data_IF_491654946790
#
_entry.id   IF_491654946790
#
_cell.length_a   1.000
_cell.length_b   1.000
_cell.length_c   1.000
_cell.angle_alpha   90.00
_cell.angle_beta   90.00
_cell.angle_gamma   90.00
#
_symmetry.space_group_name_H-M   'P 1'
#
loop_
_entity.id
_entity.type
_entity.pdbx_description
1 polymer ?
#
# COMPACT_ATOMS: atom_id res chain seq x y z
N UNK A 1 -17.78 -26.25 -8.19
CA UNK A 1 -19.28 -26.81 -7.18
C UNK A 1 -19.54 -25.54 -7.21
N UNK A 2 -20.22 -24.55 -7.89
CA UNK A 2 -20.68 -23.10 -7.90
C UNK A 2 -21.64 -23.07 -6.73
N UNK A 3 -21.15 -22.35 -5.62
CA UNK A 3 -22.22 -22.16 -4.65
C UNK A 3 -22.84 -20.96 -5.32
N UNK A 4 -24.50 -20.96 -5.60
CA UNK A 4 -25.58 -20.05 -5.96
C UNK A 4 -25.70 -18.78 -5.15
N UNK A 5 -25.56 -17.56 -5.28
CA UNK A 5 -26.09 -16.53 -4.26
C UNK A 5 -27.26 -16.67 -3.44
N UNK A 6 -27.50 -16.73 -2.35
CA UNK A 6 -28.27 -17.20 -0.72
C UNK A 6 -29.60 -15.41 -1.60
N UNK A 7 -30.70 -15.76 -2.02
CA UNK A 7 -31.69 -14.66 -2.39
C UNK A 7 -32.11 -14.71 -0.64
N UNK A 8 -31.97 -13.45 -0.34
CA UNK A 8 -32.61 -13.10 1.32
C UNK A 8 -33.92 -13.41 1.43
N UNK A 9 -34.59 -14.69 1.70
CA UNK A 9 -35.55 -14.76 2.31
C UNK A 9 -36.78 -13.47 2.76
N UNK A 10 -37.88 -13.29 2.63
CA UNK A 10 -38.59 -12.77 3.05
C UNK A 10 -38.97 -12.91 4.82
N UNK A 11 -38.48 -11.85 5.29
CA UNK A 11 -38.64 -11.74 6.77
C UNK A 11 -40.08 -11.93 7.23
N UNK A 12 -40.61 -12.92 8.09
CA UNK A 12 -41.98 -13.18 8.13
C UNK A 12 -41.99 -12.25 9.49
N UNK A 13 -43.01 -11.08 10.18
CA UNK A 13 -43.25 -10.86 11.02
C UNK A 13 -43.74 -11.82 12.22
N UNK A 14 -42.88 -11.85 13.03
CA UNK A 14 -43.37 -12.92 14.31
C UNK A 14 -41.97 -13.41 14.70
N UNK A 15 -40.73 -13.83 14.04
CA UNK A 15 -39.24 -14.25 14.44
C UNK A 15 -38.76 -13.54 15.81
N UNK A 16 -38.57 -14.05 16.67
CA UNK A 16 -37.80 -13.52 17.96
C UNK A 16 -36.51 -12.45 17.84
N UNK A 17 -36.30 -12.43 16.59
CA UNK A 17 -35.42 -11.68 16.13
C UNK A 17 -35.09 -9.92 15.73
N UNK A 18 -37.41 -9.56 15.50
CA UNK A 18 -36.78 -8.47 15.21
C UNK A 18 -37.11 -8.14 16.90
N UNK A 19 -36.27 -7.28 17.48
CA UNK A 19 -36.85 -5.74 18.57
C UNK A 19 -37.64 -5.05 17.83
N UNK A 20 -39.00 -5.12 18.45
CA UNK A 20 -39.64 -3.82 18.19
C UNK A 20 -39.52 -2.66 18.56
N UNK A 21 -38.60 -2.11 17.77
CA UNK A 21 -38.20 -0.26 17.88
C UNK A 21 -36.91 -0.26 19.20
N UNK A 22 -35.74 0.34 18.85
CA UNK A 22 -34.96 0.43 19.59
C UNK A 22 -34.01 -0.66 20.55
N UNK A 23 -32.54 -0.19 20.91
CA UNK A 23 -31.84 -1.02 22.06
C UNK A 23 -32.42 -1.48 22.84
N UNK A 24 -32.44 -3.21 22.72
CA UNK A 24 -32.80 -3.67 24.10
C UNK A 24 -32.04 -3.83 25.16
N UNK A 25 -32.34 -3.44 26.57
CA UNK A 25 -30.78 -4.12 27.50
C UNK A 25 -31.70 -5.76 27.75
N UNK A 26 -30.37 -6.37 28.43
CA UNK A 26 -30.83 -7.62 28.60
C UNK A 26 -29.06 -7.99 28.93
N UNK A 27 -28.98 -9.08 29.66
CA UNK A 27 -28.33 -9.91 30.64
C UNK A 27 -27.93 -11.68 29.45
N UNK A 28 -26.84 -11.08 28.96
CA UNK A 28 -25.97 -12.79 28.02
C UNK A 28 -25.20 -13.52 28.88
N UNK A 29 -25.18 -14.43 28.69
CA UNK A 29 -23.89 -15.76 28.87
C UNK A 29 -22.91 -15.11 28.04
N UNK A 30 -21.72 -14.79 28.57
CA UNK A 30 -20.35 -14.51 27.77
C UNK A 30 -19.90 -15.33 26.82
N UNK A 31 -20.37 -16.67 26.60
CA UNK A 31 -20.20 -17.68 25.88
C UNK A 31 -21.22 -17.27 24.18
N UNK A 32 -22.02 -16.89 24.77
CA UNK A 32 -23.02 -16.85 23.62
C UNK A 32 -23.15 -15.96 23.13
N UNK A 33 -21.93 -15.26 22.95
CA UNK A 33 -21.27 -13.67 22.07
C UNK A 33 -19.88 -14.06 21.60
N UNK A 34 -20.32 -14.10 20.34
CA UNK A 34 -18.48 -13.63 19.35
C UNK A 34 -18.16 -12.29 19.08
N UNK A 35 -17.28 -12.47 19.42
CA UNK A 35 -16.32 -11.19 18.93
C UNK A 35 -16.84 -11.23 17.22
N UNK A 36 -16.70 -10.03 16.87
CA UNK A 36 -17.11 -9.94 15.17
C UNK A 36 -16.23 -9.97 14.45
N UNK A 37 -15.90 -10.96 13.37
CA UNK A 37 -14.65 -11.77 13.08
C UNK A 37 -13.75 -10.74 11.73
N UNK A 38 -14.87 -9.73 10.94
CA UNK A 38 -14.29 -8.75 10.31
C UNK A 38 -13.54 -7.57 11.27
N UNK A 39 -13.27 -7.83 12.16
CA UNK A 39 -12.81 -6.47 12.88
C UNK A 39 -12.13 -5.37 12.61
N UNK A 40 -12.02 -4.09 12.44
CA UNK A 40 -11.30 -3.54 11.33
C UNK A 40 -9.83 -2.95 12.22
N UNK A 41 -9.32 -3.74 13.29
CA UNK A 41 -8.28 -3.76 14.10
C UNK A 41 -7.89 -4.92 14.29
N UNK A 42 -6.84 -5.58 13.58
CA UNK A 42 -5.68 -6.47 13.06
C UNK A 42 -4.92 -7.16 14.14
N UNK A 43 -4.15 -6.24 14.80
CA UNK A 43 -3.37 -6.22 15.27
C UNK A 43 -4.01 -5.83 16.91
N UNK A 44 -3.16 -6.86 17.89
CA UNK A 44 -3.60 -6.53 19.57
C UNK A 44 -3.56 -5.30 19.92
N UNK A 45 -4.92 -4.90 20.68
CA UNK A 45 -4.66 -3.80 20.83
C UNK A 45 -4.13 -3.83 22.53
N UNK A 46 -3.17 -2.28 22.32
CA UNK A 46 -1.87 -1.71 22.99
C UNK A 46 -2.15 -1.68 24.30
N UNK A 47 -4.12 -1.25 24.36
CA UNK A 47 -4.36 -1.60 25.58
C UNK A 47 -4.87 -2.20 26.92
N UNK A 48 -5.12 -3.87 25.97
CA UNK A 48 -5.11 -5.16 26.63
C UNK A 48 -5.14 -5.27 27.97
N UNK A 49 -4.18 -4.84 28.62
CA UNK A 49 -3.72 -5.09 29.68
C UNK A 49 -4.24 -4.17 30.74
N UNK A 50 -4.40 -2.82 30.18
CA UNK A 50 -5.10 -2.17 30.65
C UNK A 50 -6.47 -1.96 31.06
N UNK A 51 -6.78 -2.36 29.84
CA UNK A 51 -8.53 -3.08 29.93
C UNK A 51 -8.97 -3.99 30.76
N UNK A 52 -8.28 -5.01 31.02
CA UNK A 52 -8.16 -6.24 31.54
C UNK A 52 -8.19 -5.61 33.29
N UNK A 53 -7.21 -5.41 33.61
CA UNK A 53 -6.95 -4.42 34.69
C UNK A 53 -8.27 -3.97 35.45
N UNK A 54 -8.41 -2.57 34.92
CA UNK A 54 -9.50 -2.31 34.50
C UNK A 54 -10.99 -3.17 35.12
N UNK A 55 -11.40 -4.23 34.14
CA UNK A 55 -12.73 -5.09 34.54
C UNK A 55 -12.04 -6.00 35.54
N UNK A 56 -10.85 -6.73 35.59
CA UNK A 56 -10.80 -7.16 37.25
C UNK A 56 -10.78 -6.08 38.48
N UNK A 57 -10.52 -4.63 38.28
CA UNK A 57 -11.18 -4.17 39.33
C UNK A 57 -12.45 -3.89 40.01
N UNK A 58 -13.27 -3.30 38.83
CA UNK A 58 -14.58 -2.63 38.59
C UNK A 58 -15.42 -3.06 37.69
N UNK A 59 -15.29 -4.46 37.06
CA UNK A 59 -16.45 -4.92 36.15
C UNK A 59 -16.08 -4.15 35.07
N UNK A 60 -17.55 -4.44 34.38
CA UNK A 60 -17.51 -3.93 33.08
C UNK A 60 -18.86 -2.25 33.25
N UNK A 61 -18.05 -1.30 33.09
CA UNK A 61 -18.64 -0.02 33.30
C UNK A 61 -19.91 -0.18 31.38
N UNK A 62 -19.81 -0.08 30.87
CA UNK A 62 -20.50 -0.20 29.69
C UNK A 62 -21.02 -1.28 28.99
N UNK A 63 -22.29 -1.39 28.96
CA UNK A 63 -22.87 -2.60 28.34
C UNK A 63 -22.04 -2.82 26.54
N UNK A 64 -22.30 -3.89 26.53
CA UNK A 64 -21.66 -4.33 24.78
C UNK A 64 -22.78 -4.16 24.16
N UNK A 65 -22.80 -3.46 23.06
CA UNK A 65 -24.09 -3.27 21.71
C UNK A 65 -23.61 -4.82 20.87
N UNK A 66 -24.79 -5.31 21.04
CA UNK A 66 -24.85 -7.14 20.16
C UNK A 66 -25.90 -7.11 19.31
N UNK A 67 -25.70 -7.59 18.59
CA UNK A 67 -26.75 -8.27 17.53
C UNK A 67 -26.40 -9.51 17.11
N UNK A 68 -27.48 -10.10 16.00
CA UNK A 68 -26.97 -11.74 15.44
C UNK A 68 -28.29 -11.64 14.11
N UNK A 69 -27.39 -12.73 13.22
CA UNK A 69 -27.63 -12.83 12.15
C UNK A 69 -28.89 -13.44 11.74
N UNK A 70 -29.40 -13.34 10.83
CA UNK A 70 -30.54 -14.10 10.43
C UNK A 70 -30.37 -15.23 10.72
N UNK A 71 -30.85 -16.58 11.23
CA UNK A 71 -30.71 -18.04 11.41
C UNK A 71 -29.96 -18.45 12.15
N UNK A 72 -28.85 -17.40 12.83
CA UNK A 72 -28.20 -17.78 13.99
C UNK A 72 -28.73 -17.82 15.51
N UNK A 73 -28.19 -18.32 16.35
CA UNK A 73 -28.69 -18.47 17.77
C UNK A 73 -27.32 -17.79 18.84
N UNK A 74 -26.49 -17.31 18.06
CA UNK A 74 -25.07 -16.89 19.14
C UNK A 74 -25.67 -15.48 18.72
N UNK A 75 -24.93 -14.36 19.58
CA UNK A 75 -24.79 -13.03 19.18
C UNK A 75 -23.35 -12.66 18.88
N UNK A 76 -23.01 -11.44 17.97
CA UNK A 76 -22.29 -11.15 17.86
C UNK A 76 -22.23 -9.77 18.39
N UNK A 77 -20.39 -8.86 18.63
CA UNK A 77 -20.57 -7.83 18.97
C UNK A 77 -20.87 -6.61 17.89
N UNK A 78 -21.48 -5.82 17.45
CA UNK A 78 -22.28 -5.17 16.82
C UNK A 78 -21.55 -3.96 16.53
N UNK A 79 -20.90 -3.10 17.83
CA UNK A 79 -19.96 -2.18 17.44
C UNK A 79 -19.21 -1.94 19.11
N UNK A 80 -17.86 -2.26 18.62
CA UNK A 80 -16.40 -2.23 19.70
C UNK A 80 -17.11 -2.90 20.81
N UNK A 81 -15.91 -3.33 21.48
CA UNK A 81 -16.00 -4.46 22.43
C UNK A 81 -15.47 -5.88 22.30
N UNK A 82 -15.13 -5.81 21.08
CA UNK A 82 -14.88 -7.37 20.96
C UNK A 82 -13.36 -7.64 21.93
N UNK A 83 -12.19 -6.55 21.82
CA UNK A 83 -11.52 -6.72 23.34
C UNK A 83 -12.07 -6.68 24.93
N UNK A 84 -13.51 -6.10 24.99
CA UNK A 84 -13.64 -6.54 26.10
C UNK A 84 -14.68 -7.77 26.16
N UNK A 85 -15.18 -8.38 25.17
CA UNK A 85 -15.78 -9.42 25.30
C UNK A 85 -14.57 -10.54 25.35
N UNK A 86 -13.20 -10.61 24.47
CA UNK A 86 -12.13 -11.85 24.64
C UNK A 86 -11.55 -11.24 26.08
N UNK A 87 -11.57 -10.16 26.55
CA UNK A 87 -10.86 -10.21 28.22
C UNK A 87 -12.07 -10.64 28.88
N UNK A 88 -13.13 -10.89 29.04
CA UNK A 88 -14.41 -11.34 29.82
C UNK A 88 -14.35 -12.85 29.84
N UNK A 89 -14.67 -13.81 28.20
CA UNK A 89 -14.04 -14.97 28.02
C UNK A 89 -13.02 -15.47 28.72
N UNK A 90 -11.68 -14.72 28.70
CA UNK A 90 -10.59 -15.33 29.49
C UNK A 90 -10.81 -15.34 30.59
N UNK A 91 -11.05 -14.24 31.69
CA UNK A 91 -11.46 -14.30 32.65
C UNK A 91 -12.14 -15.05 33.51
N UNK A 92 -12.99 -15.80 32.55
CA UNK A 92 -14.43 -16.07 33.18
C UNK A 92 -13.86 -17.70 33.07
N UNK A 93 -13.41 -18.24 31.93
CA UNK A 93 -12.05 -19.57 31.53
C UNK A 93 -11.14 -19.36 32.90
N UNK A 94 -10.09 -18.85 33.22
CA UNK A 94 -9.00 -18.85 34.44
C UNK A 94 -10.00 -19.09 35.52
N UNK A 95 -10.90 -18.13 35.85
CA UNK A 95 -10.98 -18.12 37.43
C UNK A 95 -12.62 -18.84 37.70
N UNK A 96 -13.23 -18.75 36.76
CA UNK A 96 -14.90 -19.60 36.95
C UNK A 96 -16.08 -18.96 37.42
N UNK A 97 -15.29 -17.57 37.65
CA UNK A 97 -16.45 -16.96 38.57
C UNK A 97 -17.33 -15.90 38.00
N UNK A 98 -18.83 -16.31 38.46
CA UNK A 98 -20.09 -15.88 37.77
C UNK A 98 -20.04 -14.97 37.52
N UNK A 99 -19.01 -13.80 37.92
CA UNK A 99 -19.31 -12.17 37.18
C UNK A 99 -18.66 -12.25 36.57
N UNK A 100 -18.43 -13.08 35.81
CA UNK A 100 -17.47 -12.95 34.22
C UNK A 100 -18.10 -13.84 33.37
N UNK A 101 -19.35 -14.66 33.93
CA UNK A 101 -20.33 -15.51 33.17
C UNK A 101 -21.09 -15.05 32.28
N UNK A 102 -22.10 -13.89 32.69
CA UNK A 102 -22.41 -13.00 32.26
C UNK A 102 -22.41 -11.39 32.11
N UNK A 103 -22.84 -10.52 30.90
CA UNK A 103 -22.95 -9.28 30.56
C UNK A 103 -24.08 -8.73 30.24
N UNK A 104 -24.05 -7.39 30.85
CA UNK A 104 -25.21 -6.73 30.56
C UNK A 104 -24.85 -5.92 29.27
N UNK A 105 -26.12 -6.14 27.93
CA UNK A 105 -25.74 -6.20 26.49
C UNK A 105 -27.09 -4.82 26.62
N UNK A 106 -26.91 -4.55 25.15
CA UNK A 106 -27.43 -3.71 24.08
C UNK A 106 -27.96 -4.22 23.07
N UNK A 107 -29.01 -5.39 22.98
CA UNK A 107 -29.42 -5.98 22.13
C UNK A 107 -29.79 -4.96 20.64
N UNK A 108 -29.27 -4.81 19.48
CA UNK A 108 -29.83 -4.25 18.33
C UNK A 108 -30.45 -4.98 16.88
N UNK A 109 -31.65 -4.40 16.48
CA UNK A 109 -31.79 -5.59 15.13
C UNK A 109 -31.10 -5.83 13.98
N UNK A 110 -30.54 -6.63 13.67
CA UNK A 110 -29.61 -7.11 12.21
C UNK A 110 -30.11 -6.28 11.34
N UNK A 111 -29.23 -5.50 10.46
CA UNK A 111 -29.61 -5.01 9.34
C UNK A 111 -28.87 -5.64 8.16
N UNK A 112 -27.59 -5.03 8.20
CA UNK A 112 -26.62 -6.28 7.02
C UNK A 112 -25.08 -6.12 7.70
N UNK A 113 -24.73 -6.46 6.99
CA UNK A 113 -22.95 -7.12 7.15
C UNK A 113 -22.03 -6.30 7.14
N UNK A 114 -22.17 -5.06 6.36
CA UNK A 114 -21.44 -3.80 5.50
C UNK A 114 -21.78 -2.59 7.42
N UNK A 115 -23.12 -2.65 7.60
CA UNK A 115 -23.34 -2.03 9.27
C UNK A 115 -22.65 -2.57 10.12
N UNK A 116 -22.55 -3.35 10.39
CA UNK A 116 -21.73 -4.35 11.58
C UNK A 116 -19.92 -3.72 11.26
N UNK A 117 -19.60 -3.67 10.18
CA UNK A 117 -18.17 -3.37 9.92
C UNK A 117 -18.15 -1.95 10.26
N UNK A 118 -18.55 -0.86 9.57
CA UNK A 118 -18.72 0.42 9.48
C UNK A 118 -18.80 0.77 10.83
N UNK A 119 -19.59 0.27 12.11
CA UNK A 119 -20.06 0.41 13.33
C UNK A 119 -18.59 -0.09 14.11
N UNK A 120 -18.23 -0.84 13.64
CA UNK A 120 -16.95 -0.86 14.61
C UNK A 120 -16.05 -0.19 13.49
N UNK A 121 -15.39 -0.10 12.35
CA UNK A 121 -14.91 1.01 11.89
C UNK A 121 -14.79 2.45 12.71
N UNK A 122 -15.97 2.95 12.76
CA UNK A 122 -16.25 4.38 13.39
C UNK A 122 -16.13 4.16 14.97
N UNK A 123 -15.83 3.47 15.73
CA UNK A 123 -15.78 3.65 17.18
C UNK A 123 -14.68 3.20 17.35
N UNK A 124 -13.26 2.67 16.27
CA UNK A 124 -12.40 2.39 16.64
C UNK A 124 -11.79 3.55 16.27
N UNK A 125 -12.02 4.37 15.27
CA UNK A 125 -11.51 5.82 14.54
C UNK A 125 -12.30 7.06 16.15
N UNK A 126 -13.36 6.58 16.58
CA UNK A 126 -13.26 7.78 17.72
C UNK A 126 -12.35 7.41 18.85
N UNK A 127 -11.70 6.43 19.33
CA UNK A 127 -10.52 6.12 19.78
C UNK A 127 -9.35 6.69 19.82
N UNK A 128 -9.01 6.98 18.25
CA UNK A 128 -8.03 7.40 18.06
C UNK A 128 -6.47 6.74 17.34
N UNK A 129 -6.96 5.19 17.56
CA UNK A 129 -5.89 4.52 17.66
C UNK A 129 -5.79 3.15 16.99
N UNK A 130 -6.58 3.49 15.78
CA UNK A 130 -6.49 2.64 14.61
C UNK A 130 -5.55 3.09 13.09
N UNK A 131 -4.23 2.07 13.30
CA UNK A 131 -3.66 2.26 12.19
C UNK A 131 -4.40 2.55 11.31
N UNK A 132 -3.43 3.10 9.87
CA UNK A 132 -3.83 3.72 9.04
C UNK A 132 -4.06 2.49 7.55
N UNK A 133 -3.51 1.49 8.00
CA UNK A 133 -3.30 0.12 7.17
C UNK A 133 -4.87 -0.92 7.28
N UNK A 134 -4.95 -1.06 8.53
CA UNK A 134 -6.22 -1.20 9.26
C UNK A 134 -7.72 -0.74 8.61
N UNK A 135 -7.86 0.75 8.71
CA UNK A 135 -7.92 1.53 8.24
C UNK A 135 -8.25 1.24 6.53
N UNK A 136 -7.36 1.17 5.59
CA UNK A 136 -7.97 1.07 4.60
C UNK A 136 -7.86 -0.67 4.06
N UNK A 137 -7.74 -1.66 4.87
CA UNK A 137 -8.12 -2.50 4.73
C UNK A 137 -9.60 -3.05 5.40
N UNK A 138 -10.25 -2.08 6.17
CA UNK A 138 -12.15 -2.51 6.45
C UNK A 138 -12.37 -1.79 5.51
N UNK A 139 -12.18 -0.93 4.97
CA UNK A 139 -12.79 0.46 3.71
C UNK A 139 -12.64 -0.60 2.40
N UNK A 140 -11.71 -1.48 2.05
CA UNK A 140 -11.88 -2.13 1.12
C UNK A 140 -12.72 -3.30 1.23
N UNK A 141 -13.08 -3.88 2.33
CA UNK A 141 -13.94 -4.90 3.11
C UNK A 141 -15.40 -4.94 2.99
N UNK A 142 -15.81 -3.14 3.17
CA UNK A 142 -16.96 -2.81 3.26
C UNK A 142 -17.21 -2.40 1.82
N UNK A 143 -16.52 -2.29 1.28
CA UNK A 143 -16.49 -2.27 -0.34
C UNK A 143 -17.10 -3.53 -0.78
N UNK A 144 -16.27 -4.31 -0.63
CA UNK A 144 -16.52 -5.65 -0.95
C UNK A 144 -18.38 -6.03 -0.07
N UNK A 145 -18.31 -5.60 0.70
CA UNK A 145 -19.88 -6.47 1.14
C UNK A 145 -21.02 -5.62 0.48
N UNK A 146 -20.93 -4.18 0.46
CA UNK A 146 -21.57 -3.03 -0.32
C UNK A 146 -21.81 -3.39 -1.73
N UNK A 147 -20.35 -4.38 -2.37
CA UNK A 147 -20.58 -4.44 -3.27
C UNK A 147 -21.44 -5.89 -3.90
N UNK A 148 -21.65 -6.69 -2.79
CA UNK A 148 -21.99 -8.06 -2.35
C UNK A 148 -23.53 -7.63 -2.81
N UNK A 149 -24.26 -6.95 -1.55
CA UNK A 149 -25.10 -6.64 -0.79
C UNK A 149 -26.28 -5.09 -2.37
N UNK A 150 -25.19 -4.54 -2.94
CA UNK A 150 -26.23 -4.40 -4.21
C UNK A 150 -25.83 -5.10 -5.81
N UNK A 151 -25.83 -5.79 -5.56
CA UNK A 151 -25.35 -6.69 -6.65
C UNK A 151 -24.28 -6.37 -7.56
N UNK A 152 -23.77 -5.16 -7.65
CA UNK A 152 -22.76 -4.35 -8.44
C UNK A 152 -21.53 -3.90 -8.39
N UNK A 153 -20.43 -3.56 -9.02
CA UNK A 153 -19.06 -2.69 -8.55
C UNK A 153 -19.37 -1.75 -7.78
N UNK A 154 -18.79 -0.85 -7.08
CA UNK A 154 -18.59 0.23 -6.48
C UNK A 154 -17.27 1.19 -7.40
N UNK A 155 -17.84 2.18 -7.85
CA UNK A 155 -16.70 3.60 -8.04
C UNK A 155 -16.13 3.98 -6.71
N UNK A 156 -14.91 4.23 -6.99
CA UNK A 156 -14.86 4.97 -5.78
C UNK A 156 -15.50 6.31 -5.11
N UNK A 157 -16.10 6.87 -6.08
CA UNK A 157 -17.14 8.11 -5.66
C UNK A 157 -18.47 7.35 -5.56
N UNK A 158 -19.00 6.71 -6.05
CA UNK A 158 -20.37 5.79 -5.47
C UNK A 158 -19.70 5.25 -3.84
N UNK A 159 -18.68 5.01 -3.71
CA UNK A 159 -17.63 4.31 -2.56
C UNK A 159 -18.22 5.18 -1.06
N UNK A 160 -17.69 6.63 -1.57
CA UNK A 160 -18.10 7.31 -0.80
C UNK A 160 -18.94 8.19 -0.28
N UNK A 161 -20.19 8.41 -0.93
CA UNK A 161 -21.59 8.49 -1.03
C UNK A 161 -22.15 7.44 0.22
N UNK A 162 -21.93 6.21 -0.36
CA UNK A 162 -22.69 5.22 0.49
C UNK A 162 -22.11 4.86 2.04
N UNK A 163 -20.55 4.88 2.17
CA UNK A 163 -19.75 5.42 3.07
C UNK A 163 -20.59 6.28 4.29
N UNK A 164 -20.58 7.22 3.87
CA UNK A 164 -21.49 8.72 3.89
C UNK A 164 -23.36 8.69 4.63
N UNK A 165 -23.45 8.07 3.83
CA UNK A 165 -24.97 7.22 4.11
C UNK A 165 -25.01 6.39 5.22
N UNK A 166 -24.21 6.06 5.48
CA UNK A 166 -24.23 5.26 6.47
C UNK A 166 -23.01 6.19 7.72
N UNK A 167 -22.79 7.50 7.93
CA UNK A 167 -22.25 7.73 8.88
C UNK A 167 -20.97 7.70 9.00
N UNK A 168 -19.99 7.41 8.08
CA UNK A 168 -18.53 7.33 7.53
C UNK A 168 -18.13 7.87 6.95
N UNK A 169 -17.67 9.27 7.10
CA UNK A 169 -17.25 9.69 6.16
C UNK A 169 -15.71 9.91 5.69
N UNK A 170 -15.45 9.67 4.21
CA UNK A 170 -14.74 9.86 3.37
C UNK A 170 -14.40 10.25 2.28
N UNK A 171 -13.18 10.76 1.91
CA UNK A 171 -13.32 11.27 0.42
C UNK A 171 -12.37 10.44 -0.36
N UNK A 172 -13.29 9.76 -1.95
CA UNK A 172 -12.76 9.32 -2.77
C UNK A 172 -11.30 9.35 -3.30
N UNK A 173 -10.76 10.47 -2.93
CA UNK A 173 -9.04 10.50 -2.68
C UNK A 173 -8.32 10.20 -1.99
N UNK A 174 -9.21 10.05 -0.37
CA UNK A 174 -8.46 8.92 0.83
C UNK A 174 -8.64 7.45 0.36
N UNK A 175 -9.82 7.62 -0.46
CA UNK A 175 -10.40 5.86 -0.66
C UNK A 175 -9.38 5.02 -1.77
N UNK A 176 -8.97 6.33 -2.51
CA UNK A 176 -7.99 6.07 -3.52
C UNK A 176 -6.48 5.69 -3.42
N UNK A 177 -6.09 6.16 -1.98
CA UNK A 177 -4.54 6.08 -1.13
C UNK A 177 -4.76 5.15 -0.71
N UNK A 178 -6.20 4.56 0.17
CA UNK A 178 -6.05 3.19 0.84
C UNK A 178 -6.47 2.28 0.17
N UNK A 179 -6.92 1.80 -1.22
CA UNK A 179 -7.14 1.31 -1.97
C UNK A 179 -5.39 0.57 -2.51
N UNK A 180 -4.84 1.85 -2.70
CA UNK A 180 -2.93 2.25 -3.15
C UNK A 180 -2.58 1.03 -2.07
N UNK A 181 -2.58 1.64 -1.00
CA UNK A 181 -2.25 1.05 0.35
C UNK A 181 -2.36 -0.37 0.76
N UNK A 182 -3.59 -0.43 0.55
CA UNK A 182 -3.72 -2.14 1.05
C UNK A 182 -3.70 -3.12 0.23
N UNK A 183 -3.65 -2.82 -1.21
CA UNK A 183 -3.43 -3.77 -2.76
C UNK A 183 -1.99 -4.06 -3.19
N UNK A 184 -1.38 -2.32 -3.18
CA UNK A 184 -0.07 -2.74 -4.10
C UNK A 184 0.96 -2.37 -2.29
N UNK A 185 1.04 -1.57 -1.86
CA UNK A 185 1.93 -1.89 -0.36
C UNK A 185 2.37 -2.85 0.50
N UNK A 186 0.76 -3.66 0.79
CA UNK A 186 1.52 -4.75 1.94
C UNK A 186 1.98 -5.37 1.15
N UNK A 187 1.51 -6.22 -0.18
CA UNK A 187 2.41 -7.16 -0.51
C UNK A 187 4.23 -6.62 -0.49
N UNK A 188 4.45 -5.47 -0.67
CA UNK A 188 5.65 -4.72 -0.22
C UNK A 188 6.59 -4.62 1.07
N UNK A 189 5.65 -3.67 1.78
CA UNK A 189 6.26 -3.05 2.93
C UNK A 189 5.44 -3.28 4.04
N UNK A 190 5.02 -4.72 4.86
CA UNK A 190 3.79 -5.21 5.39
C UNK A 190 4.33 -4.52 6.86
N UNK A 191 5.63 -5.27 6.89
CA UNK A 191 6.28 -4.58 8.60
C UNK A 191 6.09 -2.93 8.92
N UNK A 192 6.75 -2.40 7.76
CA UNK A 192 6.15 -1.31 7.83
C UNK A 192 4.85 -0.50 8.38
N UNK A 193 3.85 -1.01 7.49
CA UNK A 193 2.56 -0.61 7.47
C UNK A 193 1.92 -1.03 8.78
N UNK A 194 2.23 -1.92 9.42
CA UNK A 194 1.90 -2.39 10.32
C UNK A 194 2.92 -1.97 11.87
N UNK A 195 3.80 -1.58 11.73
CA UNK A 195 4.63 -0.42 12.75
C UNK A 195 4.17 0.81 12.87
N UNK A 196 3.22 1.31 11.66
CA UNK A 196 1.85 2.38 11.82
C UNK A 196 2.77 3.11 10.80
N UNK A 197 2.78 3.18 9.54
CA UNK A 197 3.09 4.00 8.42
C UNK A 197 2.31 4.56 7.87
N UNK A 198 1.80 6.23 8.05
CA UNK A 198 0.39 6.35 7.90
C UNK A 198 0.48 6.91 6.92
N UNK A 199 -0.67 7.65 6.50
CA UNK A 199 -1.50 8.62 5.46
C UNK A 199 -0.22 9.19 4.34
N UNK A 200 0.41 10.06 5.32
CA UNK A 200 1.88 11.22 4.76
C UNK A 200 2.57 10.14 4.03
N UNK A 201 3.31 9.12 4.67
CA UNK A 201 4.09 8.40 4.46
C UNK A 201 3.63 7.72 3.03
N UNK A 202 2.47 6.96 3.09
CA UNK A 202 1.79 6.39 1.93
C UNK A 202 1.68 6.81 0.62
N UNK A 203 1.53 8.33 0.88
CA UNK A 203 1.19 9.65 -0.03
C UNK A 203 2.47 9.84 -0.62
N UNK A 204 3.54 9.93 0.23
CA UNK A 204 4.96 10.21 -0.49
C UNK A 204 5.70 9.07 -1.38
N UNK A 205 5.22 8.09 -1.14
CA UNK A 205 5.53 6.53 -1.39
C UNK A 205 4.95 6.56 -2.74
N UNK A 206 3.69 6.81 -3.04
CA UNK A 206 3.02 6.97 -4.34
C UNK A 206 2.99 7.72 -5.05
N UNK A 207 3.74 9.10 -4.57
CA UNK A 207 4.49 9.97 -5.65
C UNK A 207 5.86 9.49 -6.35
N UNK A 208 6.19 9.33 -5.48
CA UNK A 208 7.18 8.80 -5.74
C UNK A 208 7.38 7.44 -6.88
N UNK A 209 6.73 6.37 -6.48
CA UNK A 209 6.45 5.36 -7.52
C UNK A 209 5.73 6.05 -9.00
N UNK A 210 5.11 7.05 -8.45
CA UNK A 210 4.34 7.51 -10.25
C UNK A 210 5.26 8.18 -10.97
N UNK A 211 6.37 9.11 -9.97
CA UNK A 211 7.38 10.23 -10.81
C UNK A 211 8.24 9.13 -10.99
N UNK A 212 9.07 7.98 -10.39
CA UNK A 212 10.07 7.08 -11.20
C UNK A 212 9.08 6.35 -12.09
N UNK A 213 8.21 5.66 -12.31
CA UNK A 213 7.33 4.87 -13.49
C UNK A 213 7.38 5.92 -14.72
N UNK A 214 6.97 7.37 -14.49
CA UNK A 214 6.82 8.58 -15.54
C UNK A 214 8.41 8.84 -16.38
N UNK A 215 9.68 8.65 -15.23
CA UNK A 215 10.97 8.92 -15.45
C UNK A 215 11.44 7.57 -16.55
N UNK A 216 11.23 6.11 -15.93
CA UNK A 216 11.36 4.95 -16.10
C UNK A 216 11.05 4.67 -17.74
N UNK A 217 9.64 5.47 -17.80
CA UNK A 217 8.52 5.01 -19.25
C UNK A 217 9.66 6.18 -19.88
N UNK A 218 10.01 7.34 -19.69
CA UNK A 218 11.01 8.14 -20.85
C UNK A 218 12.10 8.20 -20.84
N UNK A 219 13.04 7.06 -20.08
CA UNK A 219 14.38 7.08 -20.81
C UNK A 219 15.10 5.57 -20.84
N UNK A 220 14.20 4.86 -20.15
CA UNK A 220 14.01 3.19 -20.32
C UNK A 220 12.88 2.45 -20.68
N UNK A 221 12.50 2.69 -22.04
CA UNK A 221 11.91 2.42 -22.61
C UNK A 221 11.57 1.29 -23.10
N UNK A 222 12.78 0.27 -23.51
CA UNK A 222 13.14 -0.93 -24.07
C UNK A 222 13.26 -2.12 -22.85
N UNK A 223 13.32 -1.29 -21.66
CA UNK A 223 13.88 -2.39 -20.48
C UNK A 223 12.90 -3.68 -20.01
N UNK A 224 13.86 -4.91 -20.07
CA UNK A 224 13.02 -5.96 -20.08
C UNK A 224 12.56 -6.00 -18.83
N UNK A 225 12.99 -5.19 -17.82
CA UNK A 225 12.42 -4.91 -16.52
C UNK A 225 11.16 -4.08 -16.54
N UNK A 226 10.03 -4.09 -15.65
CA UNK A 226 9.11 -3.14 -15.52
C UNK A 226 9.61 -2.27 -14.55
N UNK A 227 9.44 -1.05 -14.08
CA UNK A 227 9.37 -0.15 -13.07
C UNK A 227 9.08 -0.78 -11.47
N UNK A 228 7.76 -1.56 -12.01
CA UNK A 228 6.42 -1.82 -11.19
C UNK A 228 7.41 -2.85 -9.88
N UNK A 229 7.99 -3.70 -10.76
CA UNK A 229 8.94 -5.03 -10.10
C UNK A 229 10.08 -4.49 -9.36
N UNK A 230 10.59 -3.13 -10.06
CA UNK A 230 11.99 -2.60 -9.90
C UNK A 230 11.39 -1.85 -8.56
N UNK A 231 10.80 -1.35 -8.56
CA UNK A 231 10.17 -0.88 -7.43
C UNK A 231 9.34 -1.80 -5.84
N UNK A 232 8.79 -2.52 -6.37
CA UNK A 232 8.83 -3.38 -5.64
C UNK A 232 9.89 -4.10 -5.00
N UNK A 233 11.21 -4.58 -5.89
CA UNK A 233 11.97 -5.20 -5.14
C UNK A 233 12.80 -3.83 -4.01
N UNK A 234 12.61 -3.20 -4.38
CA UNK A 234 13.23 -2.00 -3.65
C UNK A 234 12.40 -1.22 -2.19
N UNK A 235 11.45 -1.34 -2.58
CA UNK A 235 10.45 -1.26 -1.50
C UNK A 235 10.03 -2.52 -0.18
N UNK A 236 10.19 -3.65 -0.61
CA UNK A 236 10.65 -5.19 0.29
C UNK A 236 12.19 -5.04 0.73
N UNK A 237 13.04 -4.13 0.11
CA UNK A 237 14.61 -4.04 0.67
C UNK A 237 14.36 -3.33 1.75
N UNK A 238 13.71 -1.93 2.02
CA UNK A 238 13.44 -1.04 2.65
C UNK A 238 12.13 -1.64 4.03
N UNK A 239 11.92 -2.68 3.86
CA UNK A 239 10.77 -3.14 4.55
C UNK A 239 10.92 -2.95 6.40
N UNK A 240 10.52 -2.28 7.23
CA UNK A 240 11.04 -2.64 8.38
C UNK A 240 10.57 -1.19 9.32
N UNK A 241 10.11 -1.21 10.63
CA UNK A 241 9.74 -0.69 11.34
C UNK A 241 10.18 1.26 11.66
N UNK A 242 11.29 1.08 10.82
CA UNK A 242 11.93 2.46 10.88
C UNK A 242 12.28 3.10 9.23
N UNK A 243 11.08 2.73 8.37
CA UNK A 243 11.26 3.26 7.31
C UNK A 243 11.30 4.42 7.25
N UNK A 244 12.46 4.44 5.81
CA UNK A 244 13.21 5.61 5.48
C UNK A 244 12.50 5.99 4.03
N UNK A 245 11.93 6.98 4.19
CA UNK A 245 11.05 7.62 2.36
C UNK A 245 12.65 7.90 1.85
N UNK A 246 13.62 8.36 2.25
CA UNK A 246 14.72 9.28 1.57
C UNK A 246 15.82 8.26 1.37
N UNK A 247 15.93 6.77 2.21
CA UNK A 247 16.64 5.61 1.57
C UNK A 247 16.37 5.53 0.20
N UNK A 248 14.60 5.31 0.44
CA UNK A 248 13.52 4.50 -1.12
C UNK A 248 13.88 5.31 -1.84
N UNK A 249 13.91 6.64 -1.14
CA UNK A 249 14.03 7.40 -3.21
C UNK A 249 15.36 7.54 -3.67
N UNK A 250 16.47 7.98 -2.78
CA UNK A 250 17.64 7.54 -3.00
C UNK A 250 18.03 6.07 -4.26
N UNK A 251 17.49 4.98 -3.62
CA UNK A 251 17.69 3.67 -4.19
C UNK A 251 16.57 3.76 -5.44
N UNK A 252 15.87 4.23 -5.46
CA UNK A 252 14.93 4.86 -6.98
C UNK A 252 16.06 5.22 -8.41
N UNK A 253 16.37 7.13 -7.51
CA UNK A 253 17.37 7.51 -8.30
C UNK A 253 18.37 6.70 -9.17
N UNK A 254 19.12 5.57 -7.72
CA UNK A 254 20.39 5.06 -8.36
C UNK A 254 20.00 4.23 -9.38
N UNK A 255 19.05 3.67 -9.36
CA UNK A 255 18.43 2.29 -10.04
C UNK A 255 18.08 2.91 -11.99
N UNK A 256 17.30 4.00 -11.70
CA UNK A 256 17.31 4.75 -12.92
C UNK A 256 18.42 5.18 -13.42
N UNK A 257 19.18 6.02 -12.80
CA UNK A 257 20.43 6.20 -13.15
C UNK A 257 21.17 4.89 -14.15
N UNK A 258 21.31 4.11 -13.50
CA UNK A 258 21.74 2.93 -14.18
C UNK A 258 21.78 2.33 -15.55
N UNK A 259 19.64 2.05 -15.18
CA UNK A 259 19.25 1.89 -16.08
C UNK A 259 19.06 2.47 -17.65
N UNK A 260 18.86 3.84 -16.91
CA UNK A 260 19.08 4.99 -18.07
C UNK A 260 20.31 5.39 -18.81
N UNK A 261 21.52 5.23 -17.91
CA UNK A 261 23.25 5.36 -18.68
C UNK A 261 23.11 7.04 -18.32
N UNK A 262 22.43 7.87 -17.26
CA UNK A 262 22.03 8.76 -16.85
C UNK A 262 23.05 9.20 -15.74
N UNK A 263 23.71 10.49 -15.55
CA UNK A 263 24.49 11.08 -14.67
C UNK A 263 23.46 10.93 -13.39
N UNK A 264 23.71 10.73 -11.87
CA UNK A 264 22.39 10.49 -10.78
C UNK A 264 22.26 12.30 -10.77
N UNK A 265 22.62 12.98 -10.62
CA UNK A 265 22.32 14.04 -10.46
C UNK A 265 21.00 14.67 -11.22
N UNK A 266 20.92 14.34 -12.98
CA UNK A 266 20.67 14.63 -13.92
C UNK A 266 18.94 14.03 -13.19
N UNK A 267 18.98 12.65 -12.73
CA UNK A 267 17.95 12.23 -12.10
C UNK A 267 17.91 12.02 -11.45
N UNK A 268 18.26 12.72 -10.15
CA UNK A 268 17.42 14.02 -8.86
C UNK A 268 17.02 14.77 -9.51
N UNK A 269 18.01 15.30 -9.99
CA UNK A 269 16.48 16.73 -10.28
C UNK A 269 15.53 16.52 -11.36
N UNK A 270 15.63 15.38 -11.89
CA UNK A 270 14.50 15.04 -12.95
C UNK A 270 13.52 14.81 -12.31
N UNK A 271 13.38 13.60 -11.07
CA UNK A 271 12.38 12.86 -10.30
C UNK A 271 11.74 14.44 -9.21
N UNK A 272 12.97 15.10 -8.41
CA UNK A 272 12.39 16.46 -7.84
C UNK A 272 11.52 16.82 -8.75
N UNK A 273 11.47 16.83 -10.15
CA UNK A 273 10.66 18.27 -11.01
C UNK A 273 9.45 17.38 -10.82
N UNK A 274 9.48 16.23 -11.26
CA UNK A 274 8.53 15.08 -11.26
C UNK A 274 7.43 14.79 -10.22
N UNK A 275 7.87 14.79 -8.95
CA UNK A 275 7.35 14.84 -7.73
C UNK A 275 6.76 16.57 -7.16
N UNK A 276 7.17 17.45 -8.12
CA UNK A 276 6.56 18.88 -7.86
C UNK A 276 5.34 19.28 -9.15
N UNK A 277 5.17 17.93 -9.60
CA UNK A 277 4.31 17.94 -11.27
C UNK A 277 4.95 18.67 -12.32
N UNK A 278 6.65 19.36 -11.90
CA UNK A 278 6.70 19.81 -13.26
C UNK A 278 7.56 18.38 -14.36
N UNK A 279 7.68 18.95 -15.13
CA UNK A 279 8.63 17.98 -16.40
C UNK A 279 9.27 18.82 -16.66
N UNK A 280 10.90 18.35 -16.63
CA UNK A 280 12.43 18.46 -16.69
C UNK A 280 12.50 17.36 -17.66
N UNK A 281 13.03 17.56 -19.15
CA UNK A 281 13.75 16.84 -20.19
C UNK A 281 15.36 17.18 -20.19
N UNK A 282 16.07 16.11 -19.73
CA UNK A 282 17.52 16.07 -20.22
C UNK A 282 17.39 15.67 -21.64
N UNK A 283 18.89 16.20 -22.74
CA UNK A 283 18.68 15.62 -24.05
C UNK A 283 19.11 14.31 -23.79
N UNK A 284 19.29 13.18 -23.95
CA UNK A 284 20.35 12.09 -24.02
C UNK A 284 21.72 12.33 -24.69
N UNK A 285 22.66 11.81 -23.60
CA UNK A 285 23.82 12.15 -23.86
C UNK A 285 23.92 12.18 -25.24
N UNK A 286 24.51 12.85 -25.82
CA UNK A 286 25.00 12.70 -27.42
C UNK A 286 26.05 11.53 -27.76
N UNK A 287 25.75 10.70 -28.63
CA UNK A 287 26.81 9.83 -28.95
C UNK A 287 28.42 10.23 -28.81
N UNK A 288 29.01 10.23 -28.49
CA UNK A 288 30.64 10.20 -28.45
C UNK A 288 31.05 10.20 -29.50
N UNK A 289 31.44 11.62 -30.12
CA UNK A 289 31.68 11.54 -31.49
C UNK A 289 32.44 10.51 -32.14
N UNK A 290 32.05 9.90 -32.82
CA UNK A 290 32.94 8.81 -33.88
C UNK A 290 34.11 9.05 -34.45
N UNK A 291 35.11 8.64 -33.43
CA UNK A 291 36.77 9.24 -34.82
C UNK A 291 36.55 9.22 -35.91
N UNK A 292 36.59 10.10 -37.00
CA UNK A 292 36.53 9.65 -38.49
C UNK A 292 36.93 8.38 -38.91
N UNK A 293 36.67 6.92 -39.56
CA UNK A 293 37.23 6.31 -39.80
C UNK A 293 38.85 6.79 -40.41
N UNK A 294 39.61 5.59 -40.51
CA UNK A 294 40.94 6.02 -40.97
C UNK A 294 40.96 6.04 -42.23
N UNK A 295 41.42 6.90 -43.01
CA UNK A 295 41.13 7.49 -44.72
C UNK A 295 41.62 6.16 -44.83
N UNK A 296 41.02 5.76 -46.21
CA UNK A 296 41.66 4.39 -47.28
C UNK A 296 43.04 4.93 -47.30
N UNK A 297 43.88 3.73 -47.25
CA UNK A 297 45.21 4.06 -47.89
C UNK A 297 45.32 3.91 -49.19
N UNK A 298 45.79 4.86 -49.82
CA UNK A 298 46.35 5.10 -51.24
C UNK A 298 47.01 3.49 -51.91
N UNK A 299 46.21 2.58 -52.93
CA UNK A 299 47.00 1.33 -53.63
C UNK A 299 48.46 2.20 -54.09
N UNK A 300 49.70 1.65 -53.30
CA UNK A 300 50.82 1.77 -54.16
C UNK A 300 50.96 1.20 -55.31
N UNK A 301 51.26 1.43 -56.38
CA UNK A 301 51.15 1.14 -57.63
C UNK A 301 52.35 -0.09 -57.60
N UNK A 302 52.57 -1.14 -57.65
CA UNK A 302 53.48 -2.38 -58.39
C UNK A 302 54.41 -1.97 -59.04
N UNK A 303 55.42 -1.24 -58.79
CA UNK A 303 56.61 -1.06 -59.61
C UNK A 303 57.49 -2.79 -59.64
N UNK A 304 56.74 -3.22 -61.27
CA UNK A 304 57.92 -4.37 -61.87
C UNK A 304 58.93 -3.87 -62.68
N UNK A 305 60.05 -4.27 -62.22
CA UNK A 305 61.51 -4.73 -63.13
C UNK A 305 62.23 -3.67 -63.61
N UNK A 306 63.43 -4.24 -62.99
CA UNK A 306 64.65 -3.53 -63.83
C UNK A 306 65.49 -3.46 -65.10
N UNK A 307 65.50 -2.75 -65.87
CA UNK A 307 66.25 -2.34 -66.77
C UNK A 307 67.55 -1.95 -66.42
N UNK A 308 68.49 -2.22 -66.89
CA UNK A 308 70.19 -1.69 -66.49
C UNK A 308 70.34 -0.61 -67.19
N UNK A 309 71.15 0.38 -66.86
CA UNK A 309 72.06 0.92 -67.55
C UNK A 309 72.67 2.20 -67.49
N UNK A 310 73.54 2.23 -66.66
CA UNK A 310 74.83 3.59 -66.55
C UNK A 310 74.44 5.54 -66.78
N UNK A 311 75.20 5.45 -65.98
CA UNK A 311 75.74 7.16 -65.94
C UNK A 311 75.74 8.21 -64.75
N UNK A 312 77.26 8.45 -64.53
CA UNK A 312 77.69 9.71 -63.85
C UNK A 312 76.99 10.58 -63.21
N UNK A 313 77.88 10.85 -61.99
CA UNK A 313 78.44 11.98 -61.44
C UNK A 313 77.32 12.35 -60.36
N UNK A 314 77.84 12.63 -59.33
CA UNK A 314 77.78 13.53 -58.39
C UNK A 314 78.50 15.09 -57.96
N UNK A 315 78.42 15.92 -56.99
CA UNK A 315 78.07 16.02 -55.93
C UNK A 315 76.89 17.38 -55.94
N UNK A 316 76.73 17.77 -54.81
CA UNK A 316 76.86 19.18 -53.46
C UNK A 316 75.68 18.84 -53.02
N UNK A 317 76.47 18.52 -51.41
CA UNK A 317 75.76 19.10 -50.02
C UNK A 317 76.52 20.42 -49.77
N UNK A 318 76.43 20.94 -48.45
CA UNK A 318 75.36 20.97 -47.16
C UNK A 318 74.57 22.12 -46.89
N UNK A 319 73.70 22.64 -46.28
CA UNK A 319 74.03 22.48 -44.10
C UNK A 319 72.79 23.53 -43.93
N UNK A 320 72.60 23.53 -43.04
CA UNK A 320 72.29 23.04 -41.52
C UNK A 320 72.13 24.48 -40.53
N UNK A 321 71.24 24.09 -39.57
CA UNK A 321 71.34 24.91 -38.28
C UNK A 321 70.47 26.05 -38.15
N UNK A 322 69.19 26.33 -37.24
CA UNK A 322 69.24 25.48 -35.70
C UNK A 322 69.52 26.64 -34.73
N UNK A 323 69.16 27.70 -34.29
CA UNK A 323 69.50 28.19 -32.76
C UNK A 323 70.50 29.03 -32.27
N UNK A 324 70.43 29.96 -31.79
CA UNK A 324 69.64 29.60 -30.06
C UNK A 324 69.00 31.28 -29.59
N UNK A 325 68.21 31.35 -28.80
CA UNK A 325 68.21 31.00 -27.29
C UNK A 325 67.36 31.12 -26.47
#
# INVERSE_FOLDING_TARGET
>A
MSRSPQAALPVTPGDPWIPAEGPQPMQVEVERIKCYERNPRRLENPQYDRIKASIRARGMDQPLFITCRPGESDYIVQAGGNTRLRILKELHAHTGEARYAHVHCLLRPWTCESDVLLAHLRENELRGNLPFIDKAQAVLEARALLEEEQGSPLTQRALEARLRERGYSITHGRISLMEYAATTLVPWIPQALEAGLGKLQVARIRALHRAGARLWKRYCPDCETAFDALFAVLCRRYDGPDWDGAALQGAVEVEIALEAELGLHTVRTALDAELQGRIVTFPAPEPEPQDPPPAPARPQAAKTELGLGSGSTDPADPEARALPY
#
